data_IF_231216574960
#
_entry.id   IF_231216574960
#
_cell.length_a   1.000
_cell.length_b   1.000
_cell.length_c   1.000
_cell.angle_alpha   90.00
_cell.angle_beta   90.00
_cell.angle_gamma   90.00
#
_symmetry.space_group_name_H-M   'P 1'
#
loop_
_entity.id
_entity.type
_entity.pdbx_description
1 polymer ?
#
# COMPACT_ATOMS: atom_id res chain seq x y z
N UNK A 1 1.39 -6.57 -1.48
CA UNK A 1 2.00 -5.40 -2.00
C UNK A 1 3.36 -6.10 -2.63
N UNK A 2 3.88 -5.22 -3.89
CA UNK A 2 5.00 -5.90 -4.52
C UNK A 2 6.32 -5.88 -3.89
N UNK A 3 6.45 -4.59 -2.59
CA UNK A 3 8.16 -4.09 -2.23
C UNK A 3 7.66 -3.74 -0.96
N UNK A 4 8.27 -4.14 -0.02
CA UNK A 4 8.24 -3.60 1.39
C UNK A 4 10.45 -3.56 1.67
N UNK A 5 9.88 -2.30 2.92
CA UNK A 5 11.73 -1.85 3.12
C UNK A 5 11.67 -1.22 4.32
N UNK A 6 12.62 -1.43 5.34
CA UNK A 6 12.77 -0.91 6.31
C UNK A 6 13.66 0.62 5.76
N UNK A 7 13.00 1.91 5.68
CA UNK A 7 13.44 3.00 5.93
C UNK A 7 14.13 3.40 7.05
N UNK A 8 15.46 3.46 7.51
CA UNK A 8 16.56 4.00 8.41
C UNK A 8 16.34 5.26 8.59
N UNK A 9 16.20 5.96 7.36
CA UNK A 9 16.21 7.35 7.66
C UNK A 9 14.74 7.89 7.89
N UNK A 10 13.97 7.56 7.49
CA UNK A 10 12.92 7.59 8.65
C UNK A 10 11.82 7.31 9.61
N UNK A 11 12.73 6.02 10.08
CA UNK A 11 12.79 5.33 10.43
C UNK A 11 10.77 4.52 10.46
N UNK A 12 10.92 4.06 9.34
CA UNK A 12 9.74 3.14 9.00
C UNK A 12 9.63 2.69 8.35
N UNK A 13 8.76 1.44 8.48
CA UNK A 13 8.36 0.00 7.23
C UNK A 13 7.60 1.13 6.18
N UNK A 14 8.46 0.74 4.94
CA UNK A 14 7.12 1.43 3.81
C UNK A 14 6.72 0.09 2.90
N UNK A 15 5.24 -0.27 2.77
CA UNK A 15 4.83 -1.17 1.87
C UNK A 15 4.52 -0.83 1.11
N UNK A 16 4.83 -1.09 -0.65
CA UNK A 16 4.70 -0.18 -1.62
C UNK A 16 3.71 -1.70 -2.56
N UNK A 17 2.65 -1.23 -3.42
CA UNK A 17 2.37 -2.19 -4.38
C UNK A 17 2.28 -1.00 -6.03
N UNK A 18 2.76 -1.45 -6.77
CA UNK A 18 2.62 -0.71 -8.23
C UNK A 18 1.91 -1.22 -8.87
N UNK A 19 1.22 -0.13 -9.85
CA UNK A 19 0.26 -1.03 -11.21
C UNK A 19 0.60 0.06 -12.02
N UNK A 20 0.29 -0.67 -13.13
CA UNK A 20 0.71 -0.19 -14.47
C UNK A 20 -1.03 0.47 -14.99
N UNK A 21 -0.16 1.11 -16.46
CA UNK A 21 -1.20 1.96 -17.02
C UNK A 21 -2.48 0.54 -17.64
N UNK A 22 -2.35 -0.38 -17.58
CA UNK A 22 -3.14 -1.66 -18.54
C UNK A 22 -4.17 -1.49 -17.58
N UNK A 23 -4.11 -1.82 -16.26
CA UNK A 23 -5.05 -1.69 -15.44
C UNK A 23 -6.08 -0.78 -16.10
N UNK A 24 -5.86 0.98 -16.51
CA UNK A 24 -6.93 1.82 -17.14
C UNK A 24 -7.56 1.20 -18.15
N UNK A 25 -7.03 0.51 -19.05
CA UNK A 25 -6.98 -0.27 -20.15
C UNK A 25 -8.34 -0.60 -19.83
N UNK A 26 -8.35 -1.87 -19.08
CA UNK A 26 -9.02 -3.04 -18.74
C UNK A 26 -10.58 -2.24 -18.37
N UNK A 27 -11.07 -1.32 -17.42
CA UNK A 27 -11.68 -0.48 -17.29
C UNK A 27 -12.51 0.79 -17.88
N UNK A 28 -12.06 1.10 -19.08
CA UNK A 28 -12.19 2.24 -20.02
C UNK A 28 -13.60 2.81 -20.12
N UNK A 29 -14.24 0.76 -20.91
CA UNK A 29 -15.76 1.51 -21.00
C UNK A 29 -16.58 1.81 -19.61
N UNK A 30 -16.03 1.50 -18.24
CA UNK A 30 -16.62 2.05 -17.15
C UNK A 30 -16.22 2.37 -15.94
N UNK A 31 -16.22 3.75 -16.00
CA UNK A 31 -15.94 4.54 -15.01
C UNK A 31 -15.74 4.01 -13.41
N UNK A 32 -17.16 3.59 -13.25
CA UNK A 32 -17.81 3.24 -11.99
C UNK A 32 -17.19 1.78 -11.62
N UNK A 33 -17.09 1.09 -12.44
CA UNK A 33 -16.68 -0.37 -12.32
C UNK A 33 -14.96 -0.08 -12.06
N UNK A 34 -14.16 0.33 -12.82
CA UNK A 34 -12.81 0.65 -12.36
C UNK A 34 -12.87 1.05 -11.13
N UNK A 35 -13.34 2.16 -10.54
CA UNK A 35 -13.09 2.84 -8.97
C UNK A 35 -13.56 1.41 -8.03
N UNK A 36 -15.16 0.71 -8.43
CA UNK A 36 -15.01 -0.15 -7.06
C UNK A 36 -14.07 -1.64 -7.29
N UNK A 37 -13.52 -1.70 -8.54
CA UNK A 37 -12.72 -2.90 -8.67
C UNK A 37 -11.26 -2.26 -7.64
N UNK A 38 -10.57 -1.38 -8.09
CA UNK A 38 -9.47 -0.78 -7.54
C UNK A 38 -9.76 -0.61 -5.98
N UNK A 39 -10.89 0.05 -5.50
CA UNK A 39 -10.82 -0.07 -4.43
C UNK A 39 -10.67 -1.48 -3.45
N UNK A 40 -11.52 -2.35 -4.13
CA UNK A 40 -11.62 -3.29 -3.37
C UNK A 40 -10.59 -4.40 -3.32
N UNK A 41 -9.38 -4.54 -4.27
CA UNK A 41 -8.29 -5.10 -4.92
C UNK A 41 -6.90 -4.68 -4.17
N UNK A 42 -7.00 -3.05 -3.39
CA UNK A 42 -6.49 -2.13 -2.91
C UNK A 42 -6.46 -2.48 -1.48
N UNK A 43 -7.99 -2.60 -1.42
CA UNK A 43 -7.93 -2.73 0.32
C UNK A 43 -7.97 -4.18 0.74
N UNK A 44 -8.18 -5.19 -0.02
CA UNK A 44 -7.48 -6.97 -0.12
C UNK A 44 -6.21 -6.64 0.35
N UNK A 45 -5.12 -5.95 -0.56
CA UNK A 45 -3.88 -6.46 -0.20
C UNK A 45 -3.58 -5.30 1.15
N UNK A 46 -3.94 -4.60 1.96
CA UNK A 46 -4.18 -3.60 2.99
C UNK A 46 -4.01 -4.96 3.93
N UNK A 47 -5.48 -5.58 3.90
CA UNK A 47 -5.79 -6.55 4.57
C UNK A 47 -4.94 -7.37 4.99
N UNK A 48 -4.57 -8.11 3.82
CA UNK A 48 -3.35 -9.85 4.13
C UNK A 48 -2.43 -9.29 4.56
N UNK A 49 -1.79 -8.03 4.31
CA UNK A 49 -0.50 -7.59 4.51
C UNK A 49 -0.31 -7.50 5.84
N UNK A 50 -1.61 -6.79 6.86
CA UNK A 50 -1.55 -6.41 8.24
C UNK A 50 -2.29 -8.13 8.98
N UNK A 51 -2.79 -8.65 8.45
CA UNK A 51 -2.79 -10.09 8.66
C UNK A 51 -1.27 -10.71 8.65
N UNK A 52 -0.57 -10.84 7.68
CA UNK A 52 0.83 -11.11 7.74
C UNK A 52 1.42 -10.51 8.53
N UNK A 53 1.49 -9.18 8.87
CA UNK A 53 2.52 -8.25 9.74
C UNK A 53 1.78 -8.78 11.85
N UNK A 54 0.76 -9.03 11.56
CA UNK A 54 0.44 -9.69 13.04
C UNK A 54 0.50 -11.16 13.19
N UNK A 55 0.48 -11.88 12.03
CA UNK A 55 1.05 -13.39 12.41
C UNK A 55 2.36 -12.91 13.00
N UNK A 56 3.19 -12.48 12.34
CA UNK A 56 4.69 -12.52 12.54
C UNK A 56 4.83 -11.91 14.08
N UNK A 57 3.91 -11.11 14.31
CA UNK A 57 4.05 -9.84 15.64
C UNK A 57 3.45 -10.89 16.97
N UNK A 58 2.52 -11.37 16.45
CA UNK A 58 1.62 -12.69 17.66
C UNK A 58 2.57 -13.59 17.64
N UNK A 59 3.33 -14.07 16.87
CA UNK A 59 4.38 -15.26 17.01
C UNK A 59 3.31 -16.58 16.95
N UNK A 60 2.74 -16.36 15.71
CA UNK A 60 2.05 -17.60 15.16
C UNK A 60 3.05 -18.80 14.65
N UNK A 61 2.30 -19.58 14.38
CA UNK A 61 3.41 -20.75 13.45
C UNK A 61 3.66 -20.68 12.30
N UNK A 62 2.92 -19.72 11.51
CA UNK A 62 3.33 -19.78 10.09
C UNK A 62 3.93 -18.11 10.27
N UNK A 63 3.98 -17.23 11.36
CA UNK A 63 4.67 -15.77 11.78
C UNK A 63 5.63 -15.87 11.71
N UNK A 64 5.86 -16.80 12.75
CA UNK A 64 7.34 -17.54 12.87
C UNK A 64 8.23 -17.55 11.44
N UNK A 65 7.68 -18.89 10.80
CA UNK A 65 8.40 -18.89 9.53
C UNK A 65 8.86 -17.36 8.69
N UNK A 66 7.89 -16.66 8.44
CA UNK A 66 8.04 -15.37 7.68
C UNK A 66 8.85 -14.67 8.49
N UNK A 67 8.60 -14.97 10.19
CA UNK A 67 9.66 -13.48 10.78
C UNK A 67 11.10 -13.61 10.54
N UNK A 68 11.66 -15.10 10.54
CA UNK A 68 13.00 -15.27 10.19
C UNK A 68 13.76 -14.55 9.15
N UNK A 69 12.80 -14.47 7.92
CA UNK A 69 13.09 -14.21 6.42
C UNK A 69 13.11 -12.20 6.63
N UNK A 70 12.65 -11.50 7.71
CA UNK A 70 12.08 -10.39 7.69
C UNK A 70 13.82 -9.50 8.30
N UNK A 71 13.79 -8.58 8.01
CA UNK A 71 14.69 -7.87 8.73
C UNK A 71 14.33 -7.85 10.45
N UNK A 72 15.64 -7.63 11.20
CA UNK A 72 16.05 -7.78 12.74
C UNK A 72 14.65 -6.85 12.84
N UNK A 73 14.86 -5.24 11.80
CA UNK A 73 13.64 -4.22 12.96
C UNK A 73 12.31 -4.64 12.57
N UNK A 74 11.60 -5.72 11.63
CA UNK A 74 10.58 -5.39 11.43
C UNK A 74 9.64 -6.64 12.12
N UNK A 75 11.07 -7.58 12.68
CA UNK A 75 10.64 -8.69 13.13
C UNK A 75 9.21 -8.35 14.61
N UNK A 76 9.59 -7.79 14.97
CA UNK A 76 8.73 -6.74 16.23
C UNK A 76 7.81 -5.64 15.71
N UNK A 77 6.77 -5.47 16.31
CA UNK A 77 5.69 -4.53 16.02
C UNK A 77 6.53 -2.76 16.06
N UNK A 78 6.72 -2.34 15.27
CA UNK A 78 7.88 -1.05 14.87
C UNK A 78 7.14 -0.05 15.89
N UNK A 79 6.11 0.36 16.01
CA UNK A 79 5.06 0.78 16.81
C UNK A 79 4.29 2.42 16.17
N UNK A 80 3.71 2.73 16.55
CA UNK A 80 2.48 3.98 16.21
C UNK A 80 2.93 4.59 14.79
N UNK A 81 2.66 4.83 13.53
CA UNK A 81 3.13 5.77 12.88
C UNK A 81 4.36 5.16 12.17
N UNK A 82 4.96 4.28 12.26
CA UNK A 82 6.41 3.84 12.15
C UNK A 82 5.94 2.82 10.92
N UNK A 83 4.67 2.33 10.27
CA UNK A 83 3.99 1.36 8.91
C UNK A 83 3.39 2.51 8.05
N UNK A 84 3.90 2.75 6.90
CA UNK A 84 3.06 3.34 5.53
C UNK A 84 2.96 2.65 4.48
N UNK A 85 1.81 2.51 4.05
CA UNK A 85 1.39 1.48 3.00
C UNK A 85 1.20 2.56 1.45
N UNK A 86 1.65 2.57 0.45
CA UNK A 86 1.89 3.05 -0.60
C UNK A 86 1.49 2.63 -1.84
N UNK A 87 0.31 3.15 -2.33
CA UNK A 87 -0.23 3.04 -4.17
C UNK A 87 0.36 3.57 -5.06
N UNK A 88 1.06 2.95 -5.57
CA UNK A 88 1.67 4.12 -6.55
C UNK A 88 1.02 3.40 -8.24
N UNK A 89 0.18 4.42 -8.56
CA UNK A 89 -0.51 3.79 -10.05
C UNK A 89 0.16 5.11 -10.87
N UNK A 90 0.14 4.18 -12.59
CA UNK A 90 0.75 4.84 -13.43
C UNK A 90 -0.55 5.57 -13.95
N UNK A 91 -1.03 6.65 -13.67
CA UNK A 91 -2.06 7.07 -14.07
C UNK A 91 -2.23 8.10 -15.64
N UNK A 92 -2.98 8.08 -16.13
CA UNK A 92 -2.96 9.13 -17.17
C UNK A 92 -3.74 10.56 -16.72
N UNK A 93 -3.07 11.64 -17.56
CA UNK A 93 -3.42 12.28 -17.23
C UNK A 93 -5.18 12.82 -16.62
N UNK A 94 -5.87 11.92 -18.15
CA UNK A 94 -7.24 12.14 -18.05
C UNK A 94 -8.41 11.13 -16.98
N UNK A 95 -7.27 10.36 -15.98
CA UNK A 95 -7.89 9.50 -15.00
C UNK A 95 -7.22 10.20 -13.48
N UNK A 96 -6.28 11.00 -13.43
CA UNK A 96 -5.96 11.58 -12.44
C UNK A 96 -6.76 11.72 -10.81
N UNK A 97 -8.05 12.09 -11.71
CA UNK A 97 -8.84 12.73 -11.17
C UNK A 97 -9.85 11.79 -10.26
N UNK A 98 -9.27 10.83 -10.39
CA UNK A 98 -9.65 9.08 -9.95
C UNK A 98 -9.42 9.18 -8.73
N UNK A 99 -8.02 9.83 -8.84
CA UNK A 99 -6.93 8.56 -7.57
C UNK A 99 -7.60 9.19 -5.88
N UNK A 100 -8.36 10.79 -5.91
CA UNK A 100 -8.61 10.84 -4.43
C UNK A 100 -10.08 10.93 -4.11
N UNK A 101 -11.04 10.43 -5.16
CA UNK A 101 -11.54 9.57 -4.80
C UNK A 101 -11.58 7.87 -3.86
N UNK A 102 -10.90 7.26 -5.11
CA UNK A 102 -10.40 5.91 -4.65
C UNK A 102 -9.66 6.06 -2.99
N UNK A 103 -9.01 6.87 -2.94
CA UNK A 103 -7.89 7.08 -1.47
C UNK A 103 -8.96 7.04 -0.75
N UNK A 104 -9.44 8.06 -0.68
CA UNK A 104 -10.94 8.23 0.38
C UNK A 104 -11.62 7.54 0.64
N UNK A 105 -12.33 6.60 -0.60
CA UNK A 105 -12.91 5.07 -0.02
C UNK A 105 -12.20 3.92 0.56
N UNK A 106 -10.40 3.71 -0.21
CA UNK A 106 -10.25 2.93 0.86
C UNK A 106 -9.66 3.23 2.19
N UNK A 107 -8.96 4.62 2.57
CA UNK A 107 -9.01 4.83 3.66
C UNK A 107 -10.33 4.90 4.41
N UNK A 108 -11.73 5.32 4.42
CA UNK A 108 -12.30 5.17 4.99
C UNK A 108 -12.83 3.38 5.33
N UNK A 109 -13.19 2.52 4.28
CA UNK A 109 -13.21 1.56 4.57
C UNK A 109 -12.01 0.39 5.37
N UNK A 110 -11.09 1.00 5.52
CA UNK A 110 -9.92 0.30 6.67
C UNK A 110 -9.58 1.04 7.46
N UNK A 111 -10.39 2.40 8.04
CA UNK A 111 -9.95 3.02 9.24
C UNK A 111 -9.53 2.50 10.31
N UNK A 112 -10.44 1.64 10.30
CA UNK A 112 -10.53 0.66 12.12
C UNK A 112 -9.65 -0.02 12.05
N UNK A 113 -9.46 -0.58 11.07
CA UNK A 113 -8.03 -1.97 10.82
C UNK A 113 -6.53 -1.38 11.02
N UNK A 114 -6.80 -0.47 9.79
CA UNK A 114 -5.38 0.34 9.58
C UNK A 114 -4.97 1.13 11.62
N UNK A 115 -5.92 1.66 11.68
CA UNK A 115 -5.68 1.99 13.57
C UNK A 115 -5.36 1.15 14.07
N UNK A 116 -5.59 -0.22 14.20
CA UNK A 116 -4.86 -1.37 15.18
C UNK A 116 -3.53 -1.31 15.22
N UNK A 117 -2.73 -0.89 14.00
CA UNK A 117 -1.60 -0.95 13.58
C UNK A 117 -0.88 0.16 13.94
N UNK A 118 -1.48 0.97 14.34
CA UNK A 118 -1.27 2.58 14.54
C UNK A 118 -0.82 3.80 12.58
N UNK A 119 -1.34 3.17 11.50
CA UNK A 119 -1.35 3.39 10.66
C UNK A 119 -2.53 4.78 10.37
N UNK A 120 -2.18 5.62 10.45
CA UNK A 120 -3.33 6.92 10.04
C UNK A 120 -4.30 6.34 8.90
N UNK A 121 -3.15 6.78 7.42
CA UNK A 121 -3.99 6.79 6.22
C UNK A 121 -2.89 5.79 4.95
N UNK A 122 -3.60 5.26 3.98
CA UNK A 122 -3.07 4.44 3.04
C UNK A 122 -2.81 5.69 1.73
N UNK A 123 -1.65 6.03 1.41
CA UNK A 123 -1.17 6.74 0.71
C UNK A 123 -1.35 6.03 -0.83
N UNK A 124 -2.31 6.80 -1.56
CA UNK A 124 -2.15 6.65 -2.80
C UNK A 124 -1.75 7.66 -4.14
N UNK A 125 -0.70 7.32 -5.16
CA UNK A 125 -0.43 8.59 -5.98
C UNK A 125 0.03 8.48 -7.27
N UNK A 126 0.54 8.82 -7.71
CA UNK A 126 1.14 8.81 -9.31
C UNK A 126 2.30 8.89 -8.95
N UNK A 127 3.28 9.14 -10.35
CA UNK A 127 4.64 9.21 -10.33
C UNK A 127 5.16 10.05 -10.51
N UNK A 128 4.58 11.47 -10.49
CA UNK A 128 4.90 12.47 -9.79
C UNK A 128 4.90 12.82 -8.92
N UNK A 129 4.01 12.39 -8.07
CA UNK A 129 3.82 12.67 -6.90
C UNK A 129 4.96 11.78 -6.31
N UNK A 130 5.21 10.91 -6.53
CA UNK A 130 6.35 9.88 -5.98
C UNK A 130 7.89 9.73 -6.16
N UNK A 131 7.75 10.47 -7.03
CA UNK A 131 9.37 11.53 -7.48
C UNK A 131 9.13 12.76 -6.37
N UNK A 132 8.19 13.61 -5.95
CA UNK A 132 7.91 14.55 -5.27
C UNK A 132 8.73 13.76 -4.19
N UNK A 133 8.16 12.36 -3.64
CA UNK A 133 7.97 11.75 -2.36
C UNK A 133 9.62 11.45 -2.06
N UNK A 134 10.59 11.45 -3.20
CA UNK A 134 11.47 10.45 -3.38
C UNK A 134 12.26 9.18 -3.37
N UNK A 135 10.48 8.55 -3.55
CA UNK A 135 10.37 7.36 -3.67
C UNK A 135 11.46 6.51 -4.77
N UNK A 136 11.88 5.59 -4.60
CA UNK A 136 12.97 4.30 -5.77
C UNK A 136 12.09 4.20 -6.90
N UNK A 137 11.46 4.77 -7.51
CA UNK A 137 10.91 4.76 -8.80
C UNK A 137 11.30 5.07 -9.95
N UNK A 138 11.26 4.59 -10.52
CA UNK A 138 11.64 4.48 -12.16
C UNK A 138 10.67 4.22 -13.22
N UNK A 139 10.23 4.69 -14.44
CA UNK A 139 9.27 4.64 -14.89
C UNK A 139 9.96 3.79 -16.31
N UNK A 140 9.49 2.94 -16.58
CA UNK A 140 10.22 1.79 -17.49
C UNK A 140 9.17 2.45 -18.50
N UNK A 141 10.27 2.25 -20.09
CA UNK A 141 9.59 3.17 -21.20
C UNK A 141 8.78 2.43 -21.96
#
# INVERSE_FOLDING_TARGET
>A
MDVGWWDSQKNRLIMMELKGKELWKEFDANRETAHEHLVNELAKKVNDTLLILASVWSDTEPGLEIKITLPTKVRKYPGKGKIKFIFLIDTPISRQGLLMPIKDRINQLLSGKTRLFGIAHVTLIDFDKARSMELPVRKTQ
#
